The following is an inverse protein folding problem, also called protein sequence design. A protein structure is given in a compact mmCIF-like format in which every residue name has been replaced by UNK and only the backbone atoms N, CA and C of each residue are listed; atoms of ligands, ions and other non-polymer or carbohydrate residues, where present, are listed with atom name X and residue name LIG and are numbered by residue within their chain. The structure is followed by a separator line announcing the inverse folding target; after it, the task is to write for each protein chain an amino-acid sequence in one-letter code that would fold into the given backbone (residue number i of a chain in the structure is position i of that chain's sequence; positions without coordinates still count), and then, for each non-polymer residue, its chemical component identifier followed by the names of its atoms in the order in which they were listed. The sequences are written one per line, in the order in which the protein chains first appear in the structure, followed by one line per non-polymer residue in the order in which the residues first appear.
data_IF_892074966723
#
_entry.id   IF_892074966723
#
_cell.length_a   1.000
_cell.length_b   1.000
_cell.length_c   1.000
_cell.angle_alpha   90.00
_cell.angle_beta   90.00
_cell.angle_gamma   90.00
#
_symmetry.space_group_name_H-M   'P 1'
#
loop_
_entity.id
_entity.type
_entity.pdbx_description
1 polymer ?
#
# COMPACT_ATOMS: atom_id res chain seq x y z
N UNK A 1 5.25 -19.29 -20.45
CA UNK A 1 5.97 -20.31 -20.98
C UNK A 1 5.10 -21.27 -21.71
N UNK A 2 5.51 -21.03 -23.28
CA UNK A 2 4.50 -21.83 -23.97
C UNK A 2 3.91 -23.20 -23.13
N UNK A 3 2.49 -23.33 -23.19
CA UNK A 3 1.99 -24.75 -22.23
C UNK A 3 1.79 -24.16 -20.75
N UNK A 4 1.85 -22.89 -20.10
CA UNK A 4 1.94 -22.83 -18.75
C UNK A 4 0.76 -21.72 -18.88
N UNK A 5 -0.35 -21.72 -17.80
CA UNK A 5 -0.88 -20.47 -17.02
C UNK A 5 -0.45 -19.39 -16.54
N UNK A 6 -0.99 -18.20 -16.70
CA UNK A 6 -0.08 -17.12 -16.29
C UNK A 6 -0.44 -16.88 -14.82
N UNK A 7 0.35 -15.90 -13.63
CA UNK A 7 0.25 -16.03 -12.67
C UNK A 7 -0.86 -15.18 -12.48
N UNK A 8 -1.77 -15.21 -11.33
CA UNK A 8 -2.49 -14.43 -10.95
C UNK A 8 -2.07 -13.31 -10.09
N UNK A 9 -2.70 -12.06 -9.97
CA UNK A 9 -2.24 -11.38 -9.15
C UNK A 9 -3.51 -10.48 -8.83
N UNK A 10 -3.79 -10.49 -7.78
CA UNK A 10 -4.74 -9.47 -6.74
C UNK A 10 -4.29 -8.64 -5.90
N UNK A 11 -4.70 -7.35 -6.81
CA UNK A 11 -4.25 -6.02 -5.90
C UNK A 11 -5.38 -5.59 -5.23
N UNK A 12 -5.09 -5.22 -3.72
CA UNK A 12 -6.08 -4.02 -3.52
C UNK A 12 -5.20 -2.43 -3.01
N UNK A 13 -6.57 -2.06 -3.68
CA UNK A 13 -6.07 -0.64 -3.81
C UNK A 13 -5.92 0.01 -4.88
N UNK A 14 -6.05 0.86 -5.26
CA UNK A 14 -5.37 1.44 -7.09
C UNK A 14 -4.86 2.83 -6.66
N UNK A 15 -4.45 3.18 -5.94
CA UNK A 15 -3.43 4.31 -5.18
C UNK A 15 -2.22 4.24 -6.02
N UNK A 16 -1.41 5.00 -5.89
CA UNK A 16 0.07 5.20 -6.03
C UNK A 16 0.52 3.80 -6.08
N UNK A 17 0.66 3.10 -5.04
CA UNK A 17 1.29 1.73 -4.32
C UNK A 17 0.68 0.66 -4.92
N UNK A 18 -0.78 0.17 -5.24
CA UNK A 18 -1.04 -0.22 -5.99
C UNK A 18 -1.16 -0.16 -7.56
N UNK A 19 -1.33 0.87 -8.12
CA UNK A 19 -1.09 1.43 -9.14
C UNK A 19 0.18 0.46 -10.08
N UNK A 20 1.30 1.08 -9.00
CA UNK A 20 2.49 0.60 -9.67
C UNK A 20 2.71 -0.78 -9.48
N UNK A 21 2.33 -1.02 -8.21
CA UNK A 21 2.51 -2.67 -8.37
C UNK A 21 1.49 -3.47 -9.50
N UNK A 22 0.32 -3.42 -9.87
CA UNK A 22 -0.93 -3.66 -10.96
C UNK A 22 0.34 -3.15 -12.27
N UNK A 23 1.07 -2.13 -12.69
CA UNK A 23 1.85 -2.16 -13.64
C UNK A 23 2.85 -3.14 -13.86
N UNK A 24 3.83 -3.25 -12.87
CA UNK A 24 4.97 -4.22 -12.71
C UNK A 24 4.50 -5.50 -13.17
N UNK A 25 3.15 -6.27 -12.36
CA UNK A 25 2.87 -7.55 -12.32
C UNK A 25 2.05 -7.73 -14.04
N UNK A 26 1.44 -6.63 -14.67
CA UNK A 26 1.37 -6.55 -15.87
C UNK A 26 2.41 -6.67 -16.79
N UNK A 27 3.38 -5.94 -16.82
CA UNK A 27 4.39 -5.81 -17.60
C UNK A 27 5.57 -7.29 -17.68
N UNK A 28 5.02 -7.86 -16.67
CA UNK A 28 6.04 -9.19 -16.17
C UNK A 28 4.66 -10.64 -17.09
N UNK A 29 3.93 -9.83 -17.32
CA UNK A 29 2.76 -10.95 -18.32
C UNK A 29 1.92 -11.39 -17.23
N UNK A 30 1.52 -11.66 -16.05
CA UNK A 30 0.82 -11.90 -15.31
C UNK A 30 -1.30 -11.29 -15.61
N UNK A 31 -1.72 -12.42 -14.71
CA UNK A 31 -2.94 -11.81 -15.43
C UNK A 31 -3.20 -10.88 -13.87
N UNK A 32 -3.96 -9.61 -14.12
CA UNK A 32 -3.92 -8.71 -12.67
C UNK A 32 -5.18 -8.41 -12.85
N UNK A 33 -5.62 -8.54 -11.41
CA UNK A 33 -7.48 -7.88 -11.01
C UNK A 33 -7.05 -6.75 -9.86
N UNK A 34 -7.54 -6.05 -10.17
CA UNK A 34 -7.10 -4.66 -9.27
C UNK A 34 -8.57 -3.87 -8.73
N UNK A 35 -8.64 -4.05 -7.60
CA UNK A 35 -9.72 -3.10 -6.59
C UNK A 35 -9.64 -2.43 -6.07
N UNK A 36 -10.68 -1.33 -6.09
CA UNK A 36 -10.56 -0.36 -5.95
C UNK A 36 -12.64 0.67 -5.76
N UNK A 37 -12.49 1.38 -5.04
CA UNK A 37 -13.85 2.16 -5.19
C UNK A 37 -14.00 3.23 -6.18
N UNK A 38 -13.17 3.92 -6.74
CA UNK A 38 -12.98 5.26 -7.28
C UNK A 38 -12.86 4.69 -9.22
N UNK A 39 -14.03 5.51 -9.57
CA UNK A 39 -13.79 4.95 -11.35
C UNK A 39 -13.12 5.25 -11.64
N UNK A 40 -12.55 6.60 -11.71
CA UNK A 40 -11.06 7.11 -12.39
C UNK A 40 -9.79 6.13 -12.19
N UNK A 41 -9.57 5.81 -10.54
CA UNK A 41 -8.80 4.79 -11.00
C UNK A 41 -8.96 3.32 -11.47
N UNK A 42 -10.24 3.05 -11.26
CA UNK A 42 -10.57 1.84 -11.97
C UNK A 42 -9.79 1.99 -13.33
N UNK A 43 -10.40 2.93 -14.40
CA UNK A 43 -10.00 3.44 -15.41
C UNK A 43 -8.87 3.19 -15.90
N UNK A 44 -7.67 4.38 -15.05
CA UNK A 44 -6.55 4.32 -14.89
C UNK A 44 -5.91 2.95 -15.00
N UNK A 45 -6.41 1.75 -14.31
CA UNK A 45 -6.20 0.35 -13.90
C UNK A 45 -5.63 -0.09 -15.46
N UNK A 46 -7.13 -0.11 -16.10
CA UNK A 46 -7.49 -0.96 -17.15
C UNK A 46 -6.72 -0.94 -18.45
N UNK A 47 -6.35 0.71 -18.23
CA UNK A 47 -5.34 1.57 -19.53
C UNK A 47 -3.44 1.18 -19.56
N UNK A 48 -3.79 0.07 -18.49
CA UNK A 48 -2.10 -0.42 -18.20
C UNK A 48 -1.89 -1.46 -19.14
N UNK A 49 -3.01 -2.56 -19.38
CA UNK A 49 -2.70 -3.41 -20.55
C UNK A 49 -3.74 -4.11 -20.38
N UNK A 50 -4.27 -5.45 -21.36
CA UNK A 50 -5.10 -5.77 -21.86
C UNK A 50 -5.35 -7.09 -20.83
N UNK A 51 -4.60 -7.45 -20.12
CA UNK A 51 -4.11 -8.15 -19.14
C UNK A 51 -4.41 -7.88 -17.95
N UNK A 52 -4.91 -6.61 -17.41
CA UNK A 52 -5.88 -5.94 -16.38
C UNK A 52 -6.91 -6.00 -16.31
N UNK A 53 -7.51 -6.50 -15.52
CA UNK A 53 -8.97 -6.47 -14.90
C UNK A 53 -9.06 -5.38 -13.69
N UNK A 54 -9.55 -4.15 -13.88
CA UNK A 54 -10.22 -3.68 -12.63
C UNK A 54 -11.77 -3.35 -12.12
N UNK A 55 -11.78 -4.05 -11.00
CA UNK A 55 -12.96 -4.35 -10.42
C UNK A 55 -13.62 -3.60 -8.88
N UNK A 56 -14.86 -2.94 -8.92
CA UNK A 56 -15.60 -2.44 -7.79
C UNK A 56 -15.20 -3.46 -6.73
N UNK A 57 -15.11 -3.55 -5.21
CA UNK A 57 -14.70 -4.50 -4.42
C UNK A 57 -15.75 -4.84 -3.62
N UNK A 58 -16.63 -5.89 -4.16
CA UNK A 58 -17.83 -6.53 -3.79
C UNK A 58 -16.93 -7.61 -3.14
N UNK A 59 -17.57 -7.79 -1.59
CA UNK A 59 -17.27 -8.81 -0.92
C UNK A 59 -16.77 -10.13 -1.60
N UNK A 60 -17.88 -11.27 -2.70
CA UNK A 60 -18.25 -12.01 -3.39
C UNK A 60 -16.70 -11.99 -4.19
N UNK A 61 -16.91 -11.01 -5.15
CA UNK A 61 -15.93 -10.40 -5.93
C UNK A 61 -13.94 -10.91 -6.27
N UNK A 62 -13.74 -9.91 -4.83
CA UNK A 62 -13.07 -9.83 -3.57
C UNK A 62 -12.47 -11.25 -3.49
N UNK A 63 -13.16 -11.83 -2.36
CA UNK A 63 -12.90 -13.69 -1.72
C UNK A 63 -12.74 -14.53 -3.34
N UNK A 64 -13.18 -14.38 -4.10
CA UNK A 64 -12.70 -15.27 -5.65
C UNK A 64 -11.20 -14.95 -5.75
N UNK A 65 -11.33 -13.35 -6.31
CA UNK A 65 -9.92 -13.14 -6.92
C UNK A 65 -8.66 -13.36 -5.61
N UNK A 66 -9.06 -13.34 -4.35
CA UNK A 66 -7.49 -14.01 -3.46
C UNK A 66 -7.88 -14.91 -3.29
N UNK A 67 -9.26 -16.29 -3.09
CA UNK A 67 -8.71 -17.21 -2.90
C UNK A 67 -7.76 -17.95 -4.63
N UNK A 68 -7.93 -17.28 -5.42
CA UNK A 68 -7.45 -18.02 -6.65
C UNK A 68 -6.06 -17.48 -7.18
N UNK A 69 -5.35 -16.23 -6.18
CA UNK A 69 -4.66 -15.59 -6.55
C UNK A 69 -3.20 -16.47 -6.52
N UNK A 70 -2.04 -16.16 -6.74
CA UNK A 70 -1.09 -16.45 -6.49
C UNK A 70 -0.01 -15.80 -5.80
N UNK A 71 -0.54 -14.60 -5.81
CA UNK A 71 0.27 -13.32 -4.90
C UNK A 71 -1.24 -12.22 -5.03
N UNK A 72 -1.01 -12.02 -3.49
CA UNK A 72 -1.92 -10.75 -3.39
C UNK A 72 -1.45 -9.72 -2.48
N UNK A 73 -1.73 -8.49 -3.03
CA UNK A 73 -0.63 -7.24 -2.94
C UNK A 73 -1.88 -6.17 -2.45
N UNK A 74 -1.89 -6.21 -0.89
CA UNK A 74 -2.49 -4.89 0.03
C UNK A 74 -2.06 -3.76 -0.03
N UNK A 75 -2.75 -2.75 -0.92
CA UNK A 75 -2.08 -1.22 -0.90
C UNK A 75 -3.54 -0.05 -0.91
N UNK A 76 -4.30 -0.80 0.24
CA UNK A 76 -5.23 -0.08 0.89
C UNK A 76 -4.53 1.18 1.85
N UNK A 77 -4.66 2.11 1.49
CA UNK A 77 -4.15 3.48 2.65
C UNK A 77 -5.52 4.04 2.68
N UNK A 78 -5.99 4.16 4.24
CA UNK A 78 -7.03 5.58 4.70
C UNK A 78 -6.25 6.26 5.70
N UNK A 79 -6.33 7.68 5.46
CA UNK A 79 -5.59 8.41 5.92
C UNK A 79 -6.19 8.69 7.32
N UNK A 80 -4.87 8.72 8.27
CA UNK A 80 -5.95 8.90 9.93
C UNK A 80 -6.23 7.78 10.35
N UNK A 81 -6.53 6.75 9.43
CA UNK A 81 -7.48 5.57 10.13
C UNK A 81 -6.59 4.30 9.97
N UNK A 82 -6.67 3.52 11.15
CA UNK A 82 -6.54 1.57 10.46
C UNK A 82 -6.89 1.32 9.07
N UNK A 83 -6.49 1.09 8.29
CA UNK A 83 -6.75 0.08 7.11
C UNK A 83 -7.95 -1.09 7.80
N UNK A 84 -9.10 -1.06 6.73
CA UNK A 84 -10.03 -1.90 7.35
C UNK A 84 -9.53 -3.38 6.89
N UNK A 85 -9.64 -4.53 7.19
CA UNK A 85 -9.21 -6.07 6.70
C UNK A 85 -9.72 -6.35 5.98
N UNK A 86 -9.60 -5.98 4.59
CA UNK A 86 -9.95 -6.27 3.06
C UNK A 86 -10.16 -7.91 3.16
N UNK A 87 -8.80 -8.63 3.41
CA UNK A 87 -8.38 -9.87 3.40
C UNK A 87 -8.88 -10.63 4.87
N UNK A 88 -9.27 -11.45 4.74
CA UNK A 88 -9.64 -12.25 6.79
C UNK A 88 -8.80 -13.27 6.20
N UNK A 89 -8.49 -13.98 7.90
CA UNK A 89 -7.77 -15.25 7.93
C UNK A 89 -8.35 -16.43 7.27
N UNK A 90 -10.07 -16.42 6.62
CA UNK A 90 -10.45 -17.32 6.42
C UNK A 90 -10.20 -16.99 4.71
N UNK A 91 -9.51 -15.90 3.86
CA UNK A 91 -9.57 -15.81 2.99
C UNK A 91 -7.84 -16.81 2.56
N UNK A 92 -7.00 -15.82 3.57
CA UNK A 92 -5.63 -16.70 3.51
C UNK A 92 -5.60 -18.05 3.69
N UNK A 93 -6.58 -19.00 4.57
CA UNK A 93 -6.63 -20.33 4.65
C UNK A 93 -6.88 -20.88 3.87
N UNK A 94 -8.06 -20.25 2.75
CA UNK A 94 -8.49 -20.76 1.26
C UNK A 94 -7.53 -20.63 0.17
N UNK A 95 -6.26 -19.84 0.26
CA UNK A 95 -5.18 -19.81 -1.56
C UNK A 95 -4.80 -21.16 -0.98
N UNK A 96 -4.45 -21.16 -2.54
CA UNK A 96 -2.83 -22.23 -1.91
C UNK A 96 -2.05 -22.18 -1.88
N UNK A 97 -1.71 -23.90 -0.89
CA UNK A 97 -0.47 -23.70 -0.75
C UNK A 97 0.84 -23.12 -1.66
N UNK A 98 1.67 -22.40 -0.70
CA UNK A 98 2.62 -21.43 -1.63
C UNK A 98 2.61 -19.84 -2.21
N UNK A 99 1.27 -19.67 -2.23
CA UNK A 99 0.93 -18.33 -2.69
C UNK A 99 1.62 -17.37 -1.49
N UNK A 100 1.24 -16.08 -2.25
CA UNK A 100 2.32 -15.35 -1.65
C UNK A 100 0.97 -13.78 -1.11
N UNK A 101 1.24 -13.28 -0.29
CA UNK A 101 0.50 -12.24 0.39
C UNK A 101 1.38 -10.97 0.71
N UNK A 102 1.37 -9.55 -0.01
CA UNK A 102 2.39 -8.69 0.57
C UNK A 102 1.46 -7.98 1.26
N UNK A 103 1.21 -7.14 2.09
CA UNK A 103 0.80 -6.36 2.75
C UNK A 103 1.68 -4.98 2.56
N UNK A 104 1.79 -3.94 1.98
CA UNK A 104 2.14 -2.49 1.87
C UNK A 104 1.46 -1.79 3.08
N UNK A 105 0.49 -1.46 3.09
CA UNK A 105 -0.20 -1.10 4.56
C UNK A 105 0.68 -1.21 5.60
N UNK A 106 1.32 -2.55 5.67
CA UNK A 106 1.49 -2.71 7.36
C UNK A 106 1.84 -1.54 8.30
N UNK A 107 2.77 -0.93 7.94
CA UNK A 107 3.11 0.22 8.09
C UNK A 107 2.12 1.12 9.48
N UNK A 108 0.95 1.16 8.53
CA UNK A 108 -0.55 1.79 9.58
C UNK A 108 -1.52 0.52 10.16
N UNK A 109 -0.67 -0.95 10.46
CA UNK A 109 -1.83 -2.02 11.03
C UNK A 109 -2.02 -2.71 9.57
N UNK A 110 -1.61 -2.53 8.78
CA UNK A 110 -2.32 -3.66 7.59
C UNK A 110 -3.77 -3.54 7.20
N UNK A 111 -3.66 -4.17 5.94
CA UNK A 111 -4.99 -4.55 5.17
C UNK A 111 -5.60 -6.01 5.56
N UNK A 112 -5.03 -6.72 6.03
CA UNK A 112 -4.96 -8.57 6.16
C UNK A 112 -4.91 -8.84 7.57
N UNK A 113 -5.72 -9.40 7.81
CA UNK A 113 -6.01 -9.58 9.42
C UNK A 113 -4.66 -11.02 9.76
N UNK A 114 -4.17 -11.51 8.75
CA UNK A 114 -2.90 -12.64 9.90
C UNK A 114 -1.65 -12.11 9.31
N UNK A 115 -1.34 -10.21 8.91
CA UNK A 115 -0.56 -9.31 8.87
C UNK A 115 0.06 -9.05 10.41
N UNK A 116 0.94 -9.94 10.12
CA UNK A 116 2.42 -8.98 11.40
C UNK A 116 3.54 -8.17 10.88
N UNK A 117 3.85 -7.34 11.02
CA UNK A 117 4.91 -6.57 10.90
C UNK A 117 6.43 -7.70 10.83
N UNK A 118 6.96 -7.49 9.64
CA UNK A 118 8.28 -7.97 9.90
C UNK A 118 9.46 -7.41 9.42
N UNK A 119 10.54 -7.30 9.45
CA UNK A 119 11.93 -6.52 9.04
C UNK A 119 12.88 -6.90 7.84
N UNK A 120 13.94 -6.66 7.21
CA UNK A 120 14.68 -7.06 6.13
C UNK A 120 15.50 -8.39 6.62
N UNK A 121 15.97 -8.58 8.14
CA UNK A 121 16.61 -9.68 8.39
C UNK A 121 15.47 -11.10 8.73
N UNK A 122 14.20 -10.73 8.70
CA UNK A 122 13.40 -11.93 8.64
C UNK A 122 12.28 -11.42 8.32
N UNK A 123 12.40 -11.08 6.50
CA UNK A 123 11.25 -10.52 6.25
C UNK A 123 9.66 -11.41 5.70
N UNK A 124 9.82 -12.40 6.04
CA UNK A 124 8.67 -13.32 5.94
C UNK A 124 8.55 -14.08 7.11
N UNK A 125 7.06 -14.79 6.50
CA UNK A 125 6.61 -16.07 7.80
C UNK A 125 5.35 -16.35 7.17
N UNK A 126 4.71 -17.83 7.49
CA UNK A 126 4.36 -18.50 6.98
C UNK A 126 2.84 -18.70 8.07
N UNK A 127 1.81 -18.21 7.15
CA UNK A 127 0.56 -19.12 7.99
C UNK A 127 -0.28 -19.25 7.00
N UNK A 128 -1.08 -20.55 7.51
CA UNK A 128 -1.79 -21.51 6.74
C UNK A 128 -1.60 -22.00 4.97
N UNK A 129 -0.16 -22.40 4.83
CA UNK A 129 0.56 -22.47 4.14
C UNK A 129 0.90 -21.40 3.26
N UNK A 130 0.59 -20.20 3.80
CA UNK A 130 0.79 -18.82 2.74
C UNK A 130 1.62 -17.73 2.86
N UNK A 131 2.64 -17.51 2.41
CA UNK A 131 3.94 -16.50 2.38
C UNK A 131 3.68 -15.29 2.27
N UNK A 132 3.81 -14.66 3.91
CA UNK A 132 3.34 -13.44 4.13
C UNK A 132 4.37 -12.36 3.81
N UNK A 133 4.72 -11.35 3.21
CA UNK A 133 5.62 -10.50 3.11
C UNK A 133 5.32 -8.98 3.61
N UNK A 134 5.84 -8.90 5.30
CA UNK A 134 4.80 -7.63 5.60
C UNK A 134 6.08 -6.50 6.30
N UNK A 135 7.17 -6.57 5.34
CA UNK A 135 8.27 -5.53 6.09
C UNK A 135 7.88 -3.85 6.19
N UNK A 136 8.37 -3.42 7.13
CA UNK A 136 7.90 -2.08 7.67
C UNK A 136 9.02 -1.14 6.57
N UNK A 137 8.66 -0.07 6.06
CA UNK A 137 9.78 0.83 5.73
C UNK A 137 10.19 0.00 4.08
N UNK A 138 9.47 -0.01 3.31
CA UNK A 138 10.19 -1.08 2.07
C UNK A 138 10.85 0.07 0.90
N UNK A 139 10.50 1.02 1.26
CA UNK A 139 11.45 2.05 0.48
C UNK A 139 13.12 1.76 0.62
N UNK A 140 13.32 1.70 2.03
CA UNK A 140 14.64 1.27 2.59
C UNK A 140 15.03 0.26 2.06
N UNK A 141 14.74 -0.81 1.22
CA UNK A 141 15.61 -1.53 0.42
C UNK A 141 16.09 -0.80 -0.85
N UNK A 142 16.05 0.39 -1.12
CA UNK A 142 16.21 0.98 -2.52
C UNK A 142 16.88 2.69 -2.08
N UNK A 143 17.84 2.67 -0.99
CA UNK A 143 17.97 3.59 -0.50
C UNK A 143 18.43 5.23 -1.32
N UNK A 144 19.41 4.60 -2.37
CA UNK A 144 19.96 5.49 -3.71
C UNK A 144 18.52 6.49 -4.16
N UNK A 145 18.06 5.35 -4.52
CA UNK A 145 16.30 6.03 -5.49
C UNK A 145 15.23 6.27 -4.08
N UNK A 146 15.20 5.72 -3.61
CA UNK A 146 14.42 6.62 -2.39
C UNK A 146 15.04 7.61 -1.72
N UNK A 147 16.21 8.08 -1.36
CA UNK A 147 16.77 9.42 -1.12
C UNK A 147 16.63 9.92 -1.76
N UNK A 148 16.52 10.20 -3.88
CA UNK A 148 16.42 10.88 -4.70
C UNK A 148 15.28 11.70 -4.83
N UNK A 149 14.10 10.39 -5.04
CA UNK A 149 12.87 10.67 -4.97
C UNK A 149 12.46 11.42 -3.82
N UNK A 150 12.61 11.24 -2.66
CA UNK A 150 12.35 11.93 -1.47
C UNK A 150 13.20 13.37 -1.14
N UNK A 151 14.36 13.67 -1.46
CA UNK A 151 14.59 14.98 -1.88
C UNK A 151 14.44 15.72 -2.91
N UNK A 152 14.05 14.55 -4.01
CA UNK A 152 13.06 15.99 -5.07
C UNK A 152 11.74 16.64 -4.41
N UNK A 153 10.93 15.50 -4.17
CA UNK A 153 9.93 15.84 -3.53
C UNK A 153 10.18 17.32 -2.61
N UNK A 154 11.00 16.95 -1.12
CA UNK A 154 11.45 17.78 -0.45
C UNK A 154 11.81 19.39 -0.93
N UNK A 155 12.41 19.56 -1.96
CA UNK A 155 13.26 20.40 -2.04
C UNK A 155 12.99 21.69 -2.04
N UNK A 156 11.27 21.87 -2.76
CA UNK A 156 10.72 22.93 -2.84
C UNK A 156 10.88 23.72 -1.26
N UNK A 157 9.98 22.74 -0.45
CA UNK A 157 9.62 23.18 0.95
C UNK A 157 10.89 23.24 1.71
N UNK A 158 12.23 23.05 1.20
CA UNK A 158 13.21 23.13 2.02
C UNK A 158 14.10 24.77 1.71
N UNK A 159 13.52 24.85 0.45
CA UNK A 159 13.94 26.13 0.10
C UNK A 159 13.49 27.50 0.36
N UNK A 160 11.72 27.18 0.86
CA UNK A 160 11.49 27.91 1.01
C UNK A 160 11.13 28.65 3.04
N UNK A 161 10.89 26.82 3.68
CA UNK A 161 11.51 27.39 5.23
C UNK A 161 13.30 28.17 4.91
N UNK A 162 14.25 28.02 4.27
CA UNK A 162 15.40 28.53 4.21
C UNK A 162 15.32 29.65 4.35
N UNK A 163 14.39 30.18 3.15
CA UNK A 163 13.86 31.64 2.91
C UNK A 163 12.87 32.33 3.89
N UNK A 164 12.71 31.85 5.24
CA UNK A 164 11.55 31.82 6.04
C UNK A 164 9.99 32.34 5.36
N UNK A 165 9.88 31.15 4.69
CA UNK A 165 8.37 31.04 4.08
C UNK A 165 7.53 30.58 4.91
N UNK A 166 7.92 30.15 6.24
CA UNK A 166 7.13 28.72 7.09
C UNK A 166 5.86 29.95 7.40
N UNK A 167 5.34 31.09 7.85
CA UNK A 167 4.19 31.75 8.01
C UNK A 167 3.12 31.95 6.68
N UNK A 168 3.67 32.20 5.42
CA UNK A 168 3.12 32.28 4.51
C UNK A 168 2.62 30.81 3.49
N UNK A 169 3.28 29.68 3.49
CA UNK A 169 3.17 28.82 3.22
C UNK A 169 2.20 27.81 3.66
N UNK A 170 1.12 27.95 3.41
CA UNK A 170 0.32 27.00 3.96
C UNK A 170 0.00 25.25 3.84
N UNK A 171 0.99 24.67 3.05
CA UNK A 171 1.05 23.48 3.14
C UNK A 171 2.29 23.11 4.17
N UNK A 172 3.48 24.10 4.76
CA UNK A 172 4.13 24.21 5.56
C UNK A 172 3.50 24.19 6.76
N UNK A 173 2.98 25.18 6.57
CA UNK A 173 1.96 25.10 7.89
C UNK A 173 0.55 23.90 8.50
N UNK A 174 0.49 23.66 7.35
CA UNK A 174 -0.33 21.81 7.77
C UNK A 174 0.88 21.17 8.20
N UNK A 175 1.72 20.90 7.92
CA UNK A 175 2.71 19.80 8.58
C UNK A 175 3.41 20.27 9.90
N UNK A 176 3.05 21.75 10.50
CA UNK A 176 3.62 22.26 11.64
C UNK A 176 3.00 21.08 12.83
N UNK A 177 3.87 20.16 13.72
CA UNK A 177 4.05 19.54 14.77
C UNK A 177 3.57 20.15 16.02
N UNK A 178 4.55 20.77 16.00
CA UNK A 178 5.18 21.68 17.43
C UNK A 178 5.91 23.16 17.22
N UNK A 179 5.11 23.98 17.84
CA UNK A 179 5.61 25.56 18.08
C UNK A 179 5.95 25.72 19.20
N UNK A 180 7.02 26.49 19.53
CA UNK A 180 7.39 27.30 20.79
C UNK A 180 6.86 25.93 21.84
N UNK A 181 7.05 24.99 22.16
CA UNK A 181 7.16 23.98 22.96
C UNK A 181 5.07 23.54 22.46
N UNK A 182 4.81 24.06 22.09
CA UNK A 182 3.24 23.79 22.34
C UNK A 182 2.87 23.05 20.54
N UNK A 183 2.38 21.65 21.06
CA UNK A 183 1.45 21.09 19.97
C UNK A 183 0.43 21.97 18.68
N UNK A 184 0.64 22.11 17.50
CA UNK A 184 -0.06 22.91 16.77
C UNK A 184 -1.06 22.26 15.88
N UNK A 185 -0.21 20.74 15.66
CA UNK A 185 -0.75 19.47 14.64
C UNK A 185 -2.46 19.01 15.29
N UNK A 186 -3.90 19.44 14.91
CA UNK A 186 -5.09 19.05 15.04
C UNK A 186 -4.95 17.61 15.40
N UNK A 187 -4.40 16.83 14.25
CA UNK A 187 -4.74 14.98 14.58
C UNK A 187 -3.07 14.61 16.46
N UNK A 188 -3.01 15.60 16.94
CA UNK A 188 -1.63 15.29 17.67
C UNK A 188 -2.65 16.00 19.18
N UNK A 189 -3.76 16.84 19.06
CA UNK A 189 -3.95 17.92 19.96
C UNK A 189 -4.96 16.46 20.35
N UNK A 190 -5.88 15.78 19.61
CA UNK A 190 -7.04 14.82 20.27
C UNK A 190 -6.26 13.90 21.22
N UNK A 191 -4.95 13.16 20.58
CA UNK A 191 -3.72 12.44 21.71
C UNK A 191 -3.24 12.96 22.59
N UNK A 192 -3.05 13.99 23.02
CA UNK A 192 -2.92 14.80 23.80
C UNK A 192 -3.64 14.92 25.26
N UNK A 193 -4.84 15.27 24.97
CA UNK A 193 -5.86 15.42 25.50
C UNK A 193 -6.77 13.60 26.16
N UNK A 194 -6.31 13.08 26.00
CA UNK A 194 -6.65 11.24 25.92
C UNK A 194 -5.73 10.95 27.02
N UNK A 195 -5.05 11.51 28.09
CA UNK A 195 -3.96 11.20 29.09
C UNK A 195 -4.28 11.74 30.18
#
# INVERSE_FOLDING_TARGET
LPGAERGRVTVIGAGVAGGSSARLAAALGAEVTVFDRKRDRLLAMRELGDNVTALYPYPDSVTQAVVEADLVIGAVLIPGARAPHVVTADHVRAMQAGSVVVDISVDQGGCMETTRPTDYRAPTYVVDEVVHLAVTNMPGAVPRSASQALSAALTPYLLNLADGGLEENNELQHGLNVAAGKVRHPALLSLSESK
#
